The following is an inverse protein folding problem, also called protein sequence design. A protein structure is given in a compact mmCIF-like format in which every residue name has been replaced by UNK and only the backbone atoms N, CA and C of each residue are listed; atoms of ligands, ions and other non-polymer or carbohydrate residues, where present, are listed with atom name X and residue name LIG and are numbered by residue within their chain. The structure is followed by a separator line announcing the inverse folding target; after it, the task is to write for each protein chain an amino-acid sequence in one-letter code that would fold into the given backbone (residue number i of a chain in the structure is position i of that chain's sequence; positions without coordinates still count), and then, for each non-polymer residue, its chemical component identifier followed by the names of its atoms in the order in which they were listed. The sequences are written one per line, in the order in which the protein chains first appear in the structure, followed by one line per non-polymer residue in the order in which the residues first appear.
data_IF_663231255897
#
_entry.id   IF_663231255897
#
_cell.length_a   1.000
_cell.length_b   1.000
_cell.length_c   1.000
_cell.angle_alpha   90.00
_cell.angle_beta   90.00
_cell.angle_gamma   90.00
#
_symmetry.space_group_name_H-M   'P 1'
#
loop_
_entity.id
_entity.type
_entity.pdbx_description
1 polymer ?
#
# COMPACT_ATOMS: atom_id res chain seq x y z
N UNK A 1 -16.06 -10.77 -4.84
CA UNK A 1 -16.31 -10.99 -3.09
C UNK A 1 -16.13 -9.27 -2.51
N UNK A 2 -17.10 -8.29 -2.65
CA UNK A 2 -17.14 -7.80 -1.61
C UNK A 2 -18.58 -7.06 -1.07
N UNK A 3 -18.79 -7.65 -0.70
CA UNK A 3 -20.40 -8.16 0.11
C UNK A 3 -20.19 -6.96 1.16
N UNK A 4 -19.94 -6.24 0.72
CA UNK A 4 -20.00 -5.37 2.24
C UNK A 4 -21.28 -4.61 1.95
N UNK A 5 -22.46 -5.38 2.30
CA UNK A 5 -23.76 -4.20 2.82
C UNK A 5 -23.79 -2.97 3.01
N UNK A 6 -24.78 -2.77 3.54
CA UNK A 6 -25.36 -1.40 4.68
C UNK A 6 -25.11 -1.89 6.30
N UNK A 7 -25.80 -2.86 6.11
CA UNK A 7 -25.41 -3.91 7.18
C UNK A 7 -23.79 -3.85 8.22
N UNK A 8 -23.35 -4.42 7.11
CA UNK A 8 -22.07 -4.53 7.69
C UNK A 8 -20.64 -3.38 8.00
N UNK A 9 -21.53 -2.37 6.95
CA UNK A 9 -20.56 -1.19 7.14
C UNK A 9 -21.05 -0.71 8.71
N UNK A 10 -22.48 -0.73 8.71
CA UNK A 10 -23.05 -0.19 10.00
C UNK A 10 -22.27 -1.06 11.27
N UNK A 11 -21.60 -1.86 11.22
CA UNK A 11 -20.86 -3.15 11.90
C UNK A 11 -19.33 -2.42 12.31
N UNK A 12 -18.63 -1.96 11.82
CA UNK A 12 -17.44 -1.49 11.53
C UNK A 12 -17.60 -0.03 11.92
N UNK A 13 -18.35 0.75 11.78
CA UNK A 13 -18.92 1.89 11.93
C UNK A 13 -18.59 2.09 13.72
N UNK A 14 -19.62 1.23 14.36
CA UNK A 14 -19.53 0.62 15.69
C UNK A 14 -18.40 0.40 16.39
N UNK A 15 -17.54 -0.25 15.40
CA UNK A 15 -16.61 -0.63 16.16
C UNK A 15 -14.96 0.24 16.04
N UNK A 16 -15.37 1.30 15.22
CA UNK A 16 -14.63 2.34 15.11
C UNK A 16 -15.06 3.57 16.31
N UNK A 17 -16.65 3.43 16.47
CA UNK A 17 -16.39 4.85 17.25
C UNK A 17 -16.05 3.93 18.93
N UNK A 18 -15.94 2.90 19.16
CA UNK A 18 -15.81 2.11 20.47
C UNK A 18 -14.50 2.05 20.86
N UNK A 19 -13.77 2.07 19.71
CA UNK A 19 -12.32 2.21 19.54
C UNK A 19 -11.21 3.53 19.33
N UNK A 20 -11.91 4.39 18.72
CA UNK A 20 -11.58 5.46 18.78
C UNK A 20 -12.20 6.82 20.09
N UNK A 21 -13.63 6.70 19.95
CA UNK A 21 -14.50 7.01 20.76
C UNK A 21 -15.22 7.76 19.93
N UNK A 22 -16.54 8.43 20.06
CA UNK A 22 -17.44 9.20 19.81
C UNK A 22 -17.22 10.39 19.50
N UNK A 23 -16.54 11.02 20.49
CA UNK A 23 -16.05 12.10 19.97
C UNK A 23 -14.74 12.74 19.54
N UNK A 24 -13.98 11.84 19.10
CA UNK A 24 -12.68 11.92 18.28
C UNK A 24 -13.35 11.68 17.04
N UNK A 25 -13.81 10.95 16.20
CA UNK A 25 -14.09 10.81 15.12
C UNK A 25 -15.03 12.19 14.55
N UNK A 26 -15.70 12.86 15.26
CA UNK A 26 -16.34 14.14 14.42
C UNK A 26 -14.98 14.99 14.66
N UNK A 27 -14.24 15.25 15.38
CA UNK A 27 -12.87 16.20 15.66
C UNK A 27 -11.88 15.76 14.36
N UNK A 28 -11.92 14.72 13.95
CA UNK A 28 -10.51 13.54 12.68
C UNK A 28 -12.20 14.11 11.77
N UNK A 29 -12.54 14.41 11.71
CA UNK A 29 -13.56 14.64 10.39
C UNK A 29 -13.75 16.14 10.11
N UNK A 30 -13.93 16.72 11.28
CA UNK A 30 -13.65 18.46 11.25
C UNK A 30 -12.22 18.70 10.42
N UNK A 31 -11.02 18.07 11.18
CA UNK A 31 -9.79 18.12 10.34
C UNK A 31 -9.55 17.62 9.53
N UNK A 32 -10.24 16.91 9.06
CA UNK A 32 -10.08 16.43 7.44
C UNK A 32 -10.59 17.02 6.83
N UNK A 33 -11.78 17.64 6.68
CA UNK A 33 -13.11 18.05 6.42
C UNK A 33 -12.43 19.67 5.78
N UNK A 34 -11.24 20.57 6.98
CA UNK A 34 -10.66 21.50 6.58
C UNK A 34 -9.74 21.54 5.30
N UNK A 35 -8.90 20.56 5.83
CA UNK A 35 -7.79 20.15 4.55
C UNK A 35 -8.71 19.80 3.31
N UNK A 36 -9.67 19.10 2.87
CA UNK A 36 -10.35 18.47 1.68
C UNK A 36 -10.86 20.14 0.98
N UNK A 37 -11.41 20.91 2.35
CA UNK A 37 -12.01 22.17 1.81
C UNK A 37 -11.03 22.85 1.35
N UNK A 38 -9.75 23.12 1.56
CA UNK A 38 -8.14 23.83 1.24
C UNK A 38 -8.23 23.49 -0.08
N UNK A 39 -7.96 22.25 -0.39
CA UNK A 39 -7.61 21.66 -1.66
C UNK A 39 -9.05 21.85 -2.54
N UNK A 40 -10.10 21.89 -2.43
CA UNK A 40 -11.18 21.52 -2.92
C UNK A 40 -11.17 23.56 -3.42
N UNK A 41 -10.54 24.68 -2.96
CA UNK A 41 -10.06 25.99 -2.79
C UNK A 41 -9.48 26.16 -3.62
N UNK A 42 -8.25 25.70 -3.32
CA UNK A 42 -7.09 25.50 -4.19
C UNK A 42 -7.19 24.85 -5.18
N UNK A 43 -8.05 24.04 -5.97
CA UNK A 43 -8.36 22.95 -7.32
C UNK A 43 -9.17 24.18 -7.89
N UNK A 44 -9.94 24.96 -7.16
CA UNK A 44 -10.61 26.14 -7.79
C UNK A 44 -10.25 27.37 -8.70
N UNK A 45 -9.22 27.65 -7.94
CA UNK A 45 -7.96 28.66 -8.44
C UNK A 45 -7.32 28.24 -9.33
N UNK A 46 -7.04 26.83 -9.19
CA UNK A 46 -5.95 26.65 -10.39
C UNK A 46 -6.44 26.12 -11.29
N UNK A 47 -7.92 25.58 -11.46
CA UNK A 47 -8.77 25.23 -12.37
C UNK A 47 -9.00 26.61 -13.66
N UNK A 48 -9.23 27.72 -12.53
CA UNK A 48 -8.73 29.44 -13.13
C UNK A 48 -7.74 29.79 -14.08
N UNK A 49 -6.96 29.28 -13.36
CA UNK A 49 -5.12 29.72 -13.72
C UNK A 49 -4.85 29.44 -14.96
N UNK A 50 -5.04 27.59 -14.89
CA UNK A 50 -4.45 26.54 -15.72
C UNK A 50 -5.78 27.10 -17.11
N UNK A 51 -7.05 26.82 -16.90
CA UNK A 51 -8.31 27.58 -18.29
C UNK A 51 -7.78 28.94 -18.77
N UNK A 52 -6.90 29.58 -18.34
CA UNK A 52 -6.00 30.73 -18.70
C UNK A 52 -5.01 30.55 -19.44
N UNK A 53 -3.88 29.36 -19.04
CA UNK A 53 -2.92 29.23 -19.74
C UNK A 53 -3.04 28.09 -20.54
N UNK A 54 -3.93 27.28 -20.78
CA UNK A 54 -4.26 26.39 -21.77
C UNK A 54 -4.56 26.83 -22.90
N UNK A 55 -5.56 28.03 -22.40
CA UNK A 55 -5.87 29.03 -23.99
C UNK A 55 -4.63 28.86 -24.95
N UNK A 56 -3.90 29.46 -24.25
CA UNK A 56 -2.25 29.86 -24.96
C UNK A 56 -1.19 28.96 -24.95
N UNK A 57 -1.68 27.65 -24.57
CA UNK A 57 -0.59 26.16 -25.27
C UNK A 57 0.31 26.01 -24.78
N UNK A 58 0.64 26.23 -23.29
CA UNK A 58 1.81 26.02 -22.36
C UNK A 58 1.29 25.02 -21.58
N UNK A 59 0.54 23.60 -21.15
CA UNK A 59 0.69 22.89 -20.09
C UNK A 59 2.15 22.25 -20.18
N UNK A 60 3.13 21.92 -21.11
CA UNK A 60 3.95 21.32 -20.78
C UNK A 60 5.18 21.88 -19.99
N UNK A 61 5.04 23.28 -19.73
CA UNK A 61 5.89 24.13 -19.22
C UNK A 61 5.72 23.78 -17.50
N UNK A 62 4.31 23.63 -17.51
CA UNK A 62 3.67 23.93 -16.09
C UNK A 62 4.40 22.65 -15.20
N UNK A 63 4.23 21.21 -16.04
CA UNK A 63 4.50 19.84 -15.94
C UNK A 63 6.20 19.88 -15.76
N UNK A 64 6.99 20.70 -16.14
CA UNK A 64 8.64 21.03 -16.13
C UNK A 64 8.69 22.06 -14.60
N UNK A 65 7.80 23.01 -14.78
CA UNK A 65 8.14 23.62 -13.54
C UNK A 65 7.61 23.10 -11.61
N UNK A 66 6.37 22.20 -11.76
CA UNK A 66 6.31 21.46 -10.86
C UNK A 66 7.35 20.31 -10.87
N UNK A 67 8.75 21.00 -10.45
CA UNK A 67 10.09 19.75 -10.05
C UNK A 67 9.30 19.15 -8.75
N UNK A 68 9.02 17.92 -9.21
CA UNK A 68 8.72 17.67 -7.71
C UNK A 68 9.89 17.31 -6.49
N UNK A 69 11.44 17.20 -7.15
CA UNK A 69 11.95 17.11 -6.07
C UNK A 69 12.09 18.45 -5.28
N UNK A 70 12.11 19.98 -6.00
CA UNK A 70 11.76 20.83 -5.50
C UNK A 70 10.28 21.40 -3.98
N UNK A 71 9.68 20.25 -4.71
CA UNK A 71 8.33 19.63 -3.41
C UNK A 71 8.93 19.00 -2.20
N UNK A 72 9.57 18.30 -2.55
CA UNK A 72 10.21 17.20 -1.77
C UNK A 72 11.50 17.53 -1.53
N UNK A 73 12.00 18.93 -1.30
CA UNK A 73 13.32 19.52 -0.82
C UNK A 73 12.66 20.83 0.51
N UNK A 74 11.58 21.20 0.07
CA UNK A 74 10.51 22.37 0.95
C UNK A 74 9.76 21.38 1.95
N UNK A 75 9.06 19.99 1.53
CA UNK A 75 8.56 19.78 2.26
C UNK A 75 9.41 18.83 3.89
N UNK A 76 10.54 18.42 3.02
CA UNK A 76 11.50 17.68 4.01
C UNK A 76 12.24 18.90 5.17
N UNK A 77 12.42 20.41 4.07
CA UNK A 77 13.11 21.29 5.40
C UNK A 77 11.91 22.17 6.33
N UNK A 78 10.64 22.15 5.42
CA UNK A 78 9.74 22.15 6.35
C UNK A 78 9.46 21.62 7.60
N UNK A 79 9.38 20.36 7.50
CA UNK A 79 8.98 19.51 8.34
C UNK A 79 10.01 19.05 9.18
N UNK A 80 11.45 18.98 8.74
CA UNK A 80 12.39 18.84 9.89
C UNK A 80 12.55 20.17 10.77
N UNK A 81 12.31 21.24 10.47
CA UNK A 81 12.53 22.82 11.09
C UNK A 81 11.38 22.94 12.17
N UNK A 82 10.25 21.96 11.92
CA UNK A 82 9.14 22.22 12.73
C UNK A 82 8.45 21.44 13.06
N UNK A 83 8.96 19.42 13.54
CA UNK A 83 8.66 18.81 14.14
C UNK A 83 9.70 17.57 13.95
N UNK A 84 10.90 17.75 15.12
CA UNK A 84 11.95 16.74 14.84
C UNK A 84 11.53 15.67 15.19
N UNK A 85 10.66 15.18 16.01
CA UNK A 85 9.85 13.97 16.33
C UNK A 85 9.14 13.19 15.44
N UNK A 86 8.53 13.96 14.25
CA UNK A 86 8.02 13.28 13.43
C UNK A 86 8.85 13.14 11.80
N UNK A 87 10.22 13.57 11.88
CA UNK A 87 11.16 13.58 11.00
C UNK A 87 12.08 12.28 11.08
N UNK A 88 12.59 11.35 11.89
CA UNK A 88 12.56 10.74 12.58
C UNK A 88 12.01 9.69 12.30
N UNK A 89 10.49 9.58 12.30
CA UNK A 89 9.75 8.63 11.71
C UNK A 89 9.78 8.67 10.33
N UNK A 90 9.79 9.94 9.63
CA UNK A 90 9.80 9.95 7.80
C UNK A 90 10.95 9.32 7.33
N UNK A 91 12.12 9.99 7.91
CA UNK A 91 13.32 9.13 7.85
C UNK A 91 12.95 7.71 7.64
N UNK A 92 12.81 7.18 8.88
CA UNK A 92 12.41 5.83 8.85
C UNK A 92 11.79 4.92 7.91
N UNK A 93 10.56 5.42 7.89
CA UNK A 93 9.70 5.23 6.63
C UNK A 93 9.97 4.92 5.02
N UNK A 94 10.70 6.51 4.77
CA UNK A 94 11.64 6.39 3.77
C UNK A 94 12.39 5.22 3.27
N UNK A 95 13.41 4.90 4.46
CA UNK A 95 14.10 3.92 4.16
C UNK A 95 14.01 2.92 3.99
N UNK A 96 12.24 2.69 4.89
CA UNK A 96 12.71 1.03 5.03
C UNK A 96 11.35 0.78 3.53
N UNK A 97 10.80 2.15 2.74
CA UNK A 97 10.53 1.76 1.56
C UNK A 97 11.22 1.72 0.44
N UNK A 98 12.60 2.20 0.46
CA UNK A 98 13.73 2.02 -0.14
C UNK A 98 13.98 1.06 -0.07
N UNK A 99 13.95 0.05 1.09
CA UNK A 99 14.37 -1.47 1.24
C UNK A 99 13.39 -2.09 0.87
N UNK A 100 12.63 -2.37 1.07
CA UNK A 100 11.02 -2.97 0.43
C UNK A 100 11.05 -2.85 -1.11
N UNK A 101 11.19 -2.07 -2.07
CA UNK A 101 11.37 -1.69 -3.09
C UNK A 101 12.36 -2.83 -3.81
N UNK A 102 13.66 -2.66 -2.90
CA UNK A 102 14.82 -3.67 -3.18
C UNK A 102 14.55 -5.28 -2.92
N UNK A 103 13.55 -5.10 -2.37
CA UNK A 103 13.29 -6.66 -1.70
C UNK A 103 11.97 -7.16 -2.44
N UNK A 104 11.44 -6.15 -3.18
CA UNK A 104 10.11 -7.04 -3.80
C UNK A 104 10.78 -7.31 -5.74
N UNK A 105 11.77 -6.79 -5.93
CA UNK A 105 12.29 -7.11 -6.99
C UNK A 105 13.24 -8.11 -6.91
N UNK A 106 13.91 -8.74 -5.87
CA UNK A 106 14.52 -10.20 -5.12
C UNK A 106 13.50 -11.27 -4.79
N UNK A 107 12.19 -10.91 -4.33
CA UNK A 107 10.78 -11.54 -3.98
C UNK A 107 10.17 -12.06 -4.90
N UNK A 108 10.78 -11.71 -6.33
CA UNK A 108 9.96 -12.47 -7.55
C UNK A 108 10.91 -13.79 -8.19
N UNK A 109 12.03 -13.57 -7.59
CA UNK A 109 13.05 -15.01 -7.94
C UNK A 109 12.80 -16.29 -6.58
N UNK A 110 12.09 -15.76 -5.76
CA UNK A 110 12.11 -16.92 -4.35
C UNK A 110 11.06 -17.92 -4.45
N UNK A 111 9.74 -17.18 -5.34
CA UNK A 111 8.48 -17.93 -5.70
C UNK A 111 8.79 -19.02 -6.46
N UNK A 112 10.17 -18.96 -7.67
CA UNK A 112 10.27 -20.27 -8.48
C UNK A 112 11.24 -21.35 -7.79
N UNK A 113 11.22 -21.20 -6.59
CA UNK A 113 12.44 -22.17 -5.74
C UNK A 113 11.33 -23.65 -5.44
N UNK A 114 10.67 -23.09 -4.67
CA UNK A 114 9.84 -23.60 -4.08
C UNK A 114 9.05 -24.66 -4.94
N UNK A 115 8.39 -24.15 -6.09
CA UNK A 115 7.48 -25.42 -7.07
C UNK A 115 8.06 -26.33 -7.37
N UNK A 116 9.85 -26.38 -7.19
CA UNK A 116 10.70 -27.69 -7.21
C UNK A 116 10.91 -28.55 -6.50
N UNK A 117 10.46 -28.31 -5.20
CA UNK A 117 10.59 -29.12 -4.06
C UNK A 117 9.59 -29.63 -4.20
N UNK A 118 8.05 -29.45 -4.33
CA UNK A 118 7.07 -29.91 -3.85
C UNK A 118 6.64 -31.25 -5.02
N UNK A 119 7.47 -30.90 -6.20
CA UNK A 119 7.22 -32.02 -7.05
C UNK A 119 8.03 -33.13 -6.84
N UNK A 120 8.86 -32.97 -6.34
CA UNK A 120 10.12 -33.64 -5.93
C UNK A 120 9.76 -35.00 -4.94
N UNK A 121 9.07 -33.95 -3.61
CA UNK A 121 8.40 -34.36 -2.29
C UNK A 121 6.97 -35.47 -2.54
N UNK A 122 6.56 -34.69 -3.89
CA UNK A 122 4.91 -35.70 -4.41
C UNK A 122 5.48 -37.05 -5.16
N UNK A 123 6.52 -36.91 -5.71
CA UNK A 123 7.31 -37.72 -6.63
C UNK A 123 7.58 -39.23 -6.12
N UNK A 124 8.63 -38.56 -5.04
CA UNK A 124 8.81 -39.62 -3.91
C UNK A 124 8.02 -40.52 -3.23
N UNK A 125 6.67 -39.34 -2.87
CA UNK A 125 5.54 -40.28 -2.21
C UNK A 125 5.12 -41.50 -2.82
N UNK A 126 4.86 -40.99 -4.01
CA UNK A 126 4.37 -42.08 -5.10
C UNK A 126 5.08 -43.39 -4.97
N UNK A 127 6.18 -42.96 -5.11
CA UNK A 127 6.97 -44.26 -5.32
C UNK A 127 7.43 -44.64 -4.26
N UNK A 128 6.61 -43.97 -3.20
CA UNK A 128 7.30 -45.30 -1.89
C UNK A 128 6.18 -46.01 -1.66
N UNK A 129 4.18 -45.45 -2.06
CA UNK A 129 3.30 -46.30 -1.99
C UNK A 129 2.98 -47.51 -3.01
N UNK A 130 3.95 -47.23 -4.38
CA UNK A 130 3.85 -48.73 -5.11
C UNK A 130 4.72 -49.74 -4.81
N UNK A 131 5.89 -49.57 -4.02
CA UNK A 131 6.53 -50.43 -3.69
C UNK A 131 6.16 -51.35 -2.25
N UNK A 132 5.48 -51.01 -1.60
CA UNK A 132 4.28 -51.10 -0.58
C UNK A 132 2.98 -52.49 -1.13
N UNK A 133 2.77 -52.06 -1.94
CA UNK A 133 1.57 -53.04 -2.33
C UNK A 133 2.23 -54.45 -3.21
N UNK A 134 3.75 -54.39 -3.66
CA UNK A 134 4.21 -55.20 -4.28
C UNK A 134 4.50 -56.45 -3.38
N UNK A 135 4.40 -56.58 -2.17
CA UNK A 135 5.45 -57.68 -1.48
C UNK A 135 4.21 -58.22 -0.69
N UNK A 136 3.45 -57.96 -0.26
CA UNK A 136 2.22 -58.94 0.57
C UNK A 136 1.30 -59.94 -0.27
N UNK A 137 1.61 -60.30 -1.53
CA UNK A 137 1.13 -61.49 -2.36
C UNK A 137 2.00 -62.81 -2.47
N UNK A 138 2.93 -63.23 -1.72
CA UNK A 138 3.55 -64.10 -1.83
C UNK A 138 3.67 -64.26 -0.07
N UNK A 139 3.19 -65.74 0.45
CA UNK A 139 3.95 -66.70 1.40
C UNK A 139 2.29 -66.31 2.77
N UNK A 140 1.00 -66.47 2.32
CA UNK A 140 0.20 -66.95 3.26
C UNK A 140 -0.22 -69.20 3.16
N UNK A 141 1.07 -69.32 3.68
CA UNK A 141 0.89 -70.74 4.03
C UNK A 141 0.46 -70.73 5.30
#
# INVERSE_FOLDING_TARGET
MLSLGWSELGIIFIIIVVVVGPNEIPNLLKQFGKVTKKVKSISRDFNTSINNIVKEAEIDEFKKNINVDDFQKKVNEEVMKNTPNITDEFKEINSSLKNLDKNLDKSQNIKSKNSKLDKNLVKNLNKSQNIKSKNSKTDGK
#
